data_IF_696791871966
#
_entry.id   IF_696791871966
#
_cell.length_a   1.000
_cell.length_b   1.000
_cell.length_c   1.000
_cell.angle_alpha   90.00
_cell.angle_beta   90.00
_cell.angle_gamma   90.00
#
_symmetry.space_group_name_H-M   'P 1'
#
loop_
_entity.id
_entity.type
_entity.pdbx_description
1 polymer ?
#
# COMPACT_ATOMS: atom_id res chain seq x y z
N UNK A 1 -39.90 -10.08 0.51
CA UNK A 1 -38.47 -9.04 -0.49
C UNK A 1 -37.31 -9.18 0.60
N UNK A 2 -37.25 -10.53 0.25
CA UNK A 2 -35.61 -10.35 1.45
C UNK A 2 -34.51 -9.68 0.68
N UNK A 3 -33.69 -9.01 1.89
CA UNK A 3 -32.70 -8.36 1.39
C UNK A 3 -31.53 -9.33 1.00
N UNK A 4 -31.19 -9.76 0.54
CA UNK A 4 -29.84 -10.79 0.48
C UNK A 4 -28.48 -9.67 0.77
N UNK A 5 -27.77 -9.50 2.37
CA UNK A 5 -26.83 -8.76 1.81
C UNK A 5 -25.67 -9.11 1.29
N UNK A 6 -25.61 -8.34 0.41
CA UNK A 6 -24.18 -8.16 -1.10
C UNK A 6 -22.92 -8.76 -0.48
N UNK A 7 -23.00 -9.48 -0.87
CA UNK A 7 -21.47 -10.37 -0.18
C UNK A 7 -20.00 -9.62 -0.65
N UNK A 8 -19.40 -9.58 0.55
CA UNK A 8 -19.05 -8.39 0.03
C UNK A 8 -17.10 -9.01 -0.49
N UNK A 9 -17.67 -9.09 -1.32
CA UNK A 9 -16.42 -9.64 -2.87
C UNK A 9 -16.19 -7.81 -3.06
N UNK A 10 -15.46 -7.38 -3.14
CA UNK A 10 -14.27 -6.13 -4.19
C UNK A 10 -14.70 -6.63 -5.41
N UNK A 11 -15.20 -5.67 -5.89
CA UNK A 11 -15.59 -5.63 -7.74
C UNK A 11 -14.27 -6.09 -7.86
N UNK A 12 -14.02 -6.51 -9.77
CA UNK A 12 -12.77 -6.61 -10.56
C UNK A 12 -12.29 -5.28 -10.72
N UNK A 13 -12.87 -4.55 -11.04
CA UNK A 13 -12.00 -2.96 -11.36
C UNK A 13 -11.78 -2.54 -10.22
N UNK A 14 -11.92 -2.67 -9.11
CA UNK A 14 -11.63 -2.18 -7.61
C UNK A 14 -10.12 -3.15 -7.36
N UNK A 15 -10.16 -4.14 -7.66
CA UNK A 15 -8.99 -5.27 -7.65
C UNK A 15 -7.93 -4.88 -8.34
N UNK A 16 -8.52 -4.35 -9.48
CA UNK A 16 -7.44 -4.19 -10.90
C UNK A 16 -6.87 -2.91 -10.09
N UNK A 17 -7.58 -1.52 -9.78
CA UNK A 17 -7.46 0.09 -9.36
C UNK A 17 -6.07 -0.35 -8.64
N UNK A 18 -6.53 -1.10 -7.47
CA UNK A 18 -5.84 -1.12 -5.95
C UNK A 18 -4.51 -1.91 -6.54
N UNK A 19 -4.36 -2.76 -7.38
CA UNK A 19 -2.99 -3.99 -7.52
C UNK A 19 -2.24 -2.59 -8.45
N UNK A 20 -2.52 -1.97 -9.24
CA UNK A 20 -2.13 -0.78 -10.42
C UNK A 20 -1.26 0.31 -9.12
N UNK A 21 -2.25 0.82 -8.08
CA UNK A 21 -1.71 1.70 -7.14
C UNK A 21 -1.03 0.75 -6.77
N UNK A 22 -0.64 -0.02 -6.20
CA UNK A 22 0.14 -0.99 -5.27
C UNK A 22 1.71 -0.90 -6.24
N UNK A 23 1.82 -1.42 -7.26
CA UNK A 23 2.57 -1.38 -8.39
C UNK A 23 3.20 0.07 -8.78
N UNK A 24 2.72 1.23 -8.93
CA UNK A 24 2.80 2.42 -8.70
C UNK A 24 3.56 3.13 -7.58
N UNK A 25 3.03 2.45 -6.51
CA UNK A 25 3.57 3.06 -4.86
C UNK A 25 4.73 2.10 -4.84
N UNK A 26 4.98 0.64 -5.58
CA UNK A 26 6.35 0.30 -5.35
C UNK A 26 7.23 0.58 -6.60
N UNK A 27 6.60 1.36 -7.43
CA UNK A 27 8.28 2.13 -8.02
C UNK A 27 8.66 3.41 -7.78
N UNK A 28 7.84 3.88 -7.17
CA UNK A 28 7.95 5.49 -6.47
C UNK A 28 8.67 5.11 -5.05
N UNK A 29 8.65 3.91 -4.01
CA UNK A 29 9.41 4.05 -3.08
C UNK A 29 10.21 3.62 -3.32
N UNK A 30 10.77 2.87 -4.19
CA UNK A 30 11.94 1.88 -4.69
C UNK A 30 13.21 3.24 -5.02
N UNK A 31 12.67 4.30 -5.43
CA UNK A 31 13.53 6.05 -4.92
C UNK A 31 14.33 5.83 -3.80
N UNK A 32 13.64 5.13 -2.60
CA UNK A 32 14.12 5.48 -1.33
C UNK A 32 14.84 4.96 -1.14
N UNK A 33 15.75 4.38 -1.45
CA UNK A 33 16.83 3.39 -1.66
C UNK A 33 17.98 3.75 0.04
N UNK A 34 17.84 2.71 0.77
CA UNK A 34 18.57 2.50 2.31
C UNK A 34 20.16 2.70 1.87
N UNK A 35 20.91 3.48 3.30
CA UNK A 35 22.37 3.51 2.95
C UNK A 35 23.08 2.15 3.09
N UNK A 36 23.83 1.46 2.82
CA UNK A 36 24.66 0.89 3.25
C UNK A 36 26.26 1.18 3.79
N UNK A 37 26.84 0.80 4.58
CA UNK A 37 27.89 0.88 5.75
C UNK A 37 29.22 1.32 4.70
N UNK A 38 29.22 0.57 3.35
CA UNK A 38 29.97 0.48 2.04
C UNK A 38 29.67 1.27 1.25
N UNK A 39 28.66 2.23 1.54
CA UNK A 39 28.27 3.06 0.46
C UNK A 39 29.58 4.07 0.35
N UNK A 40 29.81 4.72 -0.94
CA UNK A 40 31.29 5.85 -0.81
C UNK A 40 30.41 7.26 -0.57
N UNK A 41 28.74 7.43 -0.73
CA UNK A 41 27.93 8.28 -0.19
C UNK A 41 28.32 8.59 1.27
N UNK A 42 28.85 9.70 1.44
CA UNK A 42 28.61 10.14 2.91
C UNK A 42 27.41 10.42 3.78
N UNK A 43 27.54 9.95 4.77
CA UNK A 43 26.03 9.84 5.09
C UNK A 43 25.04 11.30 5.56
N UNK A 44 25.88 12.04 5.72
CA UNK A 44 24.81 13.88 5.21
C UNK A 44 24.38 13.65 4.38
N UNK A 45 25.28 13.47 2.89
CA UNK A 45 25.08 13.54 1.65
C UNK A 45 23.39 12.64 1.38
N UNK A 46 23.30 11.20 1.93
CA UNK A 46 22.72 10.13 1.89
C UNK A 46 21.14 10.46 2.28
N UNK A 47 21.68 11.29 3.86
CA UNK A 47 20.50 11.78 4.68
C UNK A 47 19.81 12.81 3.50
N UNK A 48 20.23 14.09 3.03
CA UNK A 48 19.82 15.04 2.13
C UNK A 48 19.05 14.16 0.70
N UNK A 49 20.02 13.52 -0.24
CA UNK A 49 19.37 12.75 -0.84
C UNK A 49 17.52 11.94 -0.37
N UNK A 50 17.74 11.64 0.40
CA UNK A 50 16.58 10.64 0.92
C UNK A 50 15.48 11.46 1.42
N UNK A 51 15.78 12.53 2.50
CA UNK A 51 14.52 13.54 2.87
C UNK A 51 14.46 14.59 1.46
N UNK A 52 15.10 14.70 0.54
CA UNK A 52 14.53 15.31 -1.20
C UNK A 52 13.68 14.38 -1.68
N UNK A 53 13.81 12.77 -1.67
CA UNK A 53 13.14 11.94 -2.07
C UNK A 53 11.84 11.50 -1.51
N UNK A 54 12.01 11.62 -0.03
CA UNK A 54 10.51 11.17 0.60
C UNK A 54 9.29 12.23 0.23
N UNK A 55 10.23 13.54 0.92
CA UNK A 55 9.64 14.72 0.49
C UNK A 55 8.99 14.64 -1.22
N UNK A 56 9.82 14.38 -2.15
CA UNK A 56 9.22 14.04 -3.54
C UNK A 56 7.67 13.11 -3.34
N UNK A 57 8.27 12.13 -3.10
CA UNK A 57 7.52 10.92 -2.44
C UNK A 57 5.88 11.54 -1.98
N UNK A 58 6.09 11.99 -0.76
CA UNK A 58 4.81 13.07 0.03
C UNK A 58 3.94 13.50 -1.03
N UNK A 59 4.79 14.59 -1.66
CA UNK A 59 4.19 15.24 -3.04
C UNK A 59 3.21 14.37 -3.82
N UNK A 60 3.92 13.98 -4.52
CA UNK A 60 3.09 12.65 -5.21
C UNK A 60 1.88 12.41 -4.35
N UNK A 61 1.97 11.65 -3.67
CA UNK A 61 0.77 11.18 -2.50
C UNK A 61 -0.31 11.96 -2.50
N UNK A 62 0.24 12.68 -2.08
CA UNK A 62 -1.06 14.31 -1.78
C UNK A 62 -1.91 14.58 -2.70
N UNK A 63 -1.31 14.45 -4.31
CA UNK A 63 -1.86 15.26 -5.19
C UNK A 63 -3.04 13.48 -5.63
N UNK A 64 -2.92 12.22 -5.04
CA UNK A 64 -3.62 11.24 -5.08
C UNK A 64 -5.21 11.59 -4.69
N UNK A 65 -6.03 11.38 -5.00
CA UNK A 65 -7.67 11.65 -5.00
C UNK A 65 -8.07 10.50 -3.39
N UNK A 66 -8.24 10.90 -2.78
CA UNK A 66 -8.55 10.14 -0.95
C UNK A 66 -7.33 10.17 -0.54
N UNK A 67 -6.29 10.41 -0.88
CA UNK A 67 -5.04 10.22 -0.26
C UNK A 67 -4.39 10.97 1.17
N UNK A 68 -4.12 10.81 2.13
CA UNK A 68 -3.59 11.26 3.41
C UNK A 68 -2.42 10.68 4.01
N UNK A 69 -1.32 11.56 4.14
CA UNK A 69 -0.27 11.25 4.40
C UNK A 69 0.07 12.13 5.77
N UNK A 70 0.17 11.25 6.69
CA UNK A 70 0.52 12.11 8.07
C UNK A 70 2.42 11.96 8.31
N UNK A 71 3.59 12.79 8.56
CA UNK A 71 4.56 12.32 8.59
C UNK A 71 5.26 13.22 10.29
N UNK A 72 5.18 12.51 11.25
CA UNK A 72 6.03 12.90 12.44
C UNK A 72 7.22 13.90 12.43
N UNK A 73 7.14 15.44 13.16
CA UNK A 73 8.29 15.79 12.95
C UNK A 73 9.98 14.96 12.92
N UNK A 74 9.76 13.83 14.01
CA UNK A 74 11.36 13.15 13.24
C UNK A 74 11.30 12.33 12.29
N UNK A 75 10.41 12.31 11.52
CA UNK A 75 10.07 11.31 10.34
C UNK A 75 10.04 9.67 10.69
N UNK A 76 9.69 9.30 12.31
CA UNK A 76 9.85 8.31 12.58
C UNK A 76 8.42 7.44 11.92
N UNK A 77 7.19 7.85 12.82
CA UNK A 77 5.37 7.74 12.40
C UNK A 77 5.72 8.37 11.17
N UNK A 78 4.50 7.63 10.38
CA UNK A 78 3.96 7.64 9.47
C UNK A 78 2.71 7.04 9.19
N UNK A 79 1.81 8.18 8.99
CA UNK A 79 0.10 7.15 8.67
C UNK A 79 0.14 7.85 7.09
N UNK A 80 -0.40 5.96 6.52
CA UNK A 80 -0.70 6.81 4.83
C UNK A 80 -1.79 6.04 4.54
N UNK A 81 -2.92 7.05 4.37
CA UNK A 81 -4.23 5.89 4.09
C UNK A 81 -4.55 6.53 2.54
N UNK A 82 -4.81 5.36 1.82
CA UNK A 82 -5.18 5.89 0.33
C UNK A 82 -6.00 4.27 -0.35
N UNK A 83 -6.90 4.61 -1.01
CA UNK A 83 -7.61 3.73 -1.65
C UNK A 83 -8.58 2.96 -0.66
N UNK A 84 -9.24 4.07 0.52
CA UNK A 84 -9.64 3.20 2.17
C UNK A 84 -9.00 1.91 2.73
N UNK A 85 -7.58 2.00 2.60
CA UNK A 85 -6.62 1.35 3.54
C UNK A 85 -6.17 2.35 3.78
N UNK A 86 -5.57 1.92 5.24
CA UNK A 86 -5.11 2.62 6.43
C UNK A 86 -3.77 1.78 6.65
N UNK A 87 -2.75 2.48 7.04
CA UNK A 87 -1.51 2.06 7.65
C UNK A 87 -0.87 3.24 8.74
N UNK A 88 -0.23 2.25 9.34
CA UNK A 88 0.78 3.18 10.43
C UNK A 88 2.33 2.32 10.01
N UNK A 89 3.24 3.34 10.04
CA UNK A 89 4.70 2.47 10.09
C UNK A 89 5.57 3.45 11.13
N UNK A 90 6.35 2.66 11.87
CA UNK A 90 7.28 3.59 12.58
C UNK A 90 8.88 3.82 11.77
N UNK A 91 8.68 2.77 10.54
CA UNK A 91 9.96 2.45 9.50
C UNK A 91 9.81 3.92 8.58
N UNK A 92 9.36 4.66 8.71
CA UNK A 92 9.23 5.44 7.96
C UNK A 92 8.26 6.07 6.39
N UNK A 93 8.56 6.69 5.97
CA UNK A 93 7.27 6.65 4.70
C UNK A 93 7.51 5.54 3.87
N UNK A 94 8.90 5.10 3.62
CA UNK A 94 9.41 3.27 2.96
C UNK A 94 8.62 2.25 2.85
N UNK A 95 8.31 2.29 4.58
CA UNK A 95 7.83 1.04 5.73
C UNK A 95 6.22 1.47 5.75
N UNK A 96 6.28 2.67 5.43
CA UNK A 96 4.03 2.58 5.22
C UNK A 96 3.73 2.29 3.98
N UNK A 97 4.72 2.67 2.68
CA UNK A 97 4.47 2.24 1.21
C UNK A 97 4.38 0.96 1.17
N UNK A 98 5.53 0.39 1.87
CA UNK A 98 5.86 -1.48 1.91
C UNK A 98 4.61 -2.11 2.51
N UNK A 99 4.01 -1.53 3.51
CA UNK A 99 2.92 -2.09 4.63
C UNK A 99 1.72 -2.02 3.57
N UNK A 100 1.39 -0.71 3.40
CA UNK A 100 0.00 -0.76 1.92
C UNK A 100 0.14 -1.44 0.88
N UNK A 101 1.59 -1.81 0.16
CA UNK A 101 1.63 -2.76 -0.70
C UNK A 101 1.48 -3.86 -0.57
N UNK A 102 1.44 -4.37 0.54
CA UNK A 102 1.33 -5.78 1.11
C UNK A 102 -0.46 -6.10 1.62
N UNK A 103 -1.20 -4.66 2.13
CA UNK A 103 -2.43 -4.96 2.39
C UNK A 103 -3.08 -5.02 1.05
N UNK A 104 -2.36 -4.15 0.20
CA UNK A 104 -3.50 -3.98 -1.08
C UNK A 104 -3.38 -5.01 -2.18
N UNK A 105 -2.19 -5.93 -1.95
CA UNK A 105 -2.22 -7.05 -2.76
C UNK A 105 -2.50 -8.45 -1.59
N UNK A 106 -2.84 -8.25 -0.28
CA UNK A 106 -3.60 -9.47 0.34
C UNK A 106 -5.22 -9.52 0.08
N UNK A 107 -5.55 -7.89 0.00
CA UNK A 107 -6.73 -7.72 -0.20
C UNK A 107 -7.39 -8.12 -1.92
N UNK A 108 -6.60 -7.99 -2.56
CA UNK A 108 -6.90 -8.07 -4.20
C UNK A 108 -6.73 -9.76 -4.31
N UNK A 109 -5.73 -10.38 -3.74
CA UNK A 109 -5.82 -11.74 -3.23
C UNK A 109 -7.08 -12.56 -2.38
N UNK A 110 -7.50 -11.73 -0.79
CA UNK A 110 -8.53 -12.29 -0.54
C UNK A 110 -9.80 -12.85 -1.00
N UNK A 111 -10.35 -11.62 -2.51
CA UNK A 111 -10.90 -11.55 -2.72
C UNK A 111 -11.17 -12.64 -3.70
N UNK A 112 -10.46 -13.13 -4.01
CA UNK A 112 -10.61 -14.40 -5.02
C UNK A 112 -10.17 -16.07 -4.08
N UNK A 113 -10.16 -15.99 -3.03
CA UNK A 113 -10.79 -16.83 -2.24
C UNK A 113 -12.25 -17.02 -1.77
N UNK A 114 -12.94 -16.28 -1.46
CA UNK A 114 -14.30 -16.37 -0.98
C UNK A 114 -15.18 -16.92 -2.37
N UNK A 115 -15.07 -16.73 -3.53
CA UNK A 115 -15.80 -17.44 -4.48
C UNK A 115 -15.75 -18.49 -5.06
N UNK A 116 -14.84 -19.24 -4.21
CA UNK A 116 -14.51 -20.87 -4.68
C UNK A 116 -15.36 -21.54 -3.44
N UNK A 117 -16.08 -21.31 -2.58
CA UNK A 117 -17.13 -22.14 -1.72
C UNK A 117 -18.01 -22.74 -1.77
N UNK A 118 -18.73 -21.91 -2.95
CA UNK A 118 -19.88 -22.03 -3.38
C UNK A 118 -20.50 -23.52 -4.89
N UNK A 119 -20.07 -24.08 -4.57
CA UNK A 119 -20.01 -25.02 -5.71
C UNK A 119 -19.94 -26.57 -5.39
N UNK A 120 -20.22 -27.29 -4.36
CA UNK A 120 -20.41 -28.51 -4.51
C UNK A 120 -21.40 -29.04 -3.70
N UNK A 121 -22.98 -29.40 -4.41
CA UNK A 121 -23.74 -30.56 -3.69
C UNK A 121 -23.15 -31.65 -4.19
N UNK A 122 -23.10 -32.74 -2.75
CA UNK A 122 -22.77 -34.10 -3.61
C UNK A 122 -24.50 -34.57 -3.77
N UNK A 123 -25.03 -34.79 -5.07
CA UNK A 123 -25.77 -35.89 -5.27
C UNK A 123 -25.55 -37.23 -4.72
N UNK A 124 -26.77 -37.61 -3.65
CA UNK A 124 -26.57 -38.70 -2.98
C UNK A 124 -27.50 -40.01 -3.97
N UNK A 125 -27.17 -40.99 -4.94
CA UNK A 125 -27.69 -41.89 -5.81
C UNK A 125 -28.34 -42.97 -4.38
#
# INVERSE_FOLDING_TARGET
MTDTPGDGAMSPEAKAALLVMADELELWSSDLLGWLPQSPEPLEAFQRRRAWGEGALVKRLRELPGCHVTVKEDGALVELILGGIRVRSADRLKGACEAWIAEARRRAGAAASSSQSAGVRPVDL
#
